data_IF_218124372997
#
_entry.id   IF_218124372997
#
_cell.length_a   1.000
_cell.length_b   1.000
_cell.length_c   1.000
_cell.angle_alpha   90.00
_cell.angle_beta   90.00
_cell.angle_gamma   90.00
#
_symmetry.space_group_name_H-M   'P 1'
#
loop_
_entity.id
_entity.type
_entity.pdbx_description
1 polymer ?
#
# COMPACT_ATOMS: atom_id res chain seq x y z
N UNK A 1 8.84 -31.30 -2.13
CA UNK A 1 8.40 -30.01 -2.73
C UNK A 1 7.78 -29.30 -1.53
N UNK A 2 7.74 -28.73 -1.03
CA UNK A 2 7.00 -27.70 0.15
C UNK A 2 6.20 -26.92 -0.59
N UNK A 3 5.08 -27.16 -0.53
CA UNK A 3 4.15 -25.94 -1.21
C UNK A 3 4.33 -24.86 0.60
N UNK A 4 5.01 -23.81 0.35
CA UNK A 4 4.75 -22.93 1.72
C UNK A 4 3.35 -22.48 1.07
N UNK A 5 2.25 -22.52 2.14
CA UNK A 5 1.26 -21.79 1.69
C UNK A 5 1.32 -20.80 2.72
N UNK A 6 1.17 -19.19 1.82
CA UNK A 6 1.32 -18.40 2.78
C UNK A 6 -0.28 -18.00 2.98
N UNK A 7 -0.46 -18.04 3.85
CA UNK A 7 -1.49 -17.62 4.49
C UNK A 7 -1.63 -15.88 4.64
N UNK A 8 -2.26 -15.24 3.75
CA UNK A 8 -2.27 -14.16 3.63
C UNK A 8 -3.91 -14.29 4.38
N UNK A 9 -3.58 -13.50 5.70
CA UNK A 9 -4.71 -13.20 6.04
C UNK A 9 -5.59 -12.41 5.41
N UNK A 10 -7.00 -12.98 5.27
CA UNK A 10 -8.46 -11.59 5.31
C UNK A 10 -8.63 -10.41 6.36
N UNK A 11 -8.67 -9.04 5.94
CA UNK A 11 -9.37 -8.61 7.33
C UNK A 11 -10.16 -7.25 6.42
N UNK A 12 -11.42 -7.40 7.19
CA UNK A 12 -12.44 -7.39 6.66
C UNK A 12 -13.02 -6.05 7.65
N UNK A 13 -13.46 -4.96 7.46
CA UNK A 13 -13.80 -3.49 8.16
C UNK A 13 -15.59 -3.32 7.39
N UNK A 14 -16.03 -2.01 7.91
CA UNK A 14 -17.18 -1.79 7.66
C UNK A 14 -17.33 -1.83 6.30
N UNK A 15 -16.64 -1.43 5.62
CA UNK A 15 -17.10 -1.23 3.94
C UNK A 15 -15.98 -1.93 3.08
N UNK A 16 -14.95 -2.74 3.69
CA UNK A 16 -14.09 -3.50 2.94
C UNK A 16 -13.54 -4.40 3.02
N UNK A 17 -12.86 -5.69 2.19
CA UNK A 17 -12.58 -6.78 2.66
C UNK A 17 -10.96 -6.19 1.98
N UNK A 18 -10.26 -6.48 2.86
CA UNK A 18 -8.49 -6.61 2.09
C UNK A 18 -8.16 -8.27 1.81
N UNK A 19 -8.00 -8.33 0.82
CA UNK A 19 -7.94 -9.92 0.64
C UNK A 19 -6.66 -10.40 -0.12
N UNK A 20 -5.71 -11.23 -0.42
CA UNK A 20 -4.56 -11.60 -1.33
C UNK A 20 -5.25 -11.01 -2.94
N UNK A 21 -4.29 -10.68 -3.47
CA UNK A 21 -4.46 -10.59 -4.90
C UNK A 21 -4.62 -11.97 -5.53
N UNK A 22 -5.69 -11.89 -7.13
CA UNK A 22 -5.74 -13.06 -7.35
C UNK A 22 -5.62 -12.55 -9.18
N UNK A 23 -4.93 -13.61 -9.67
CA UNK A 23 -4.80 -13.66 -11.49
C UNK A 23 -6.40 -12.91 -12.12
N UNK A 24 -7.07 -13.35 -11.84
CA UNK A 24 -8.23 -12.70 -12.13
C UNK A 24 -8.77 -11.37 -11.65
N UNK A 25 -8.01 -10.92 -11.08
CA UNK A 25 -8.24 -8.94 -10.73
C UNK A 25 -6.98 -8.50 -12.03
N UNK A 26 -6.49 -9.21 -12.74
CA UNK A 26 -5.64 -8.41 -13.75
C UNK A 26 -6.60 -7.47 -14.72
N UNK A 27 -7.32 -7.45 -15.24
CA UNK A 27 -8.28 -6.46 -16.15
C UNK A 27 -8.67 -5.45 -14.90
N UNK A 28 -9.12 -5.54 -13.98
CA UNK A 28 -9.41 -4.32 -12.77
C UNK A 28 -8.32 -3.70 -11.92
N UNK A 29 -7.71 -4.06 -12.39
CA UNK A 29 -5.74 -3.68 -11.91
C UNK A 29 -5.34 -2.79 -13.44
N UNK A 30 -5.59 -3.35 -13.92
CA UNK A 30 -5.20 -2.91 -15.49
C UNK A 30 -6.12 -1.39 -15.73
N UNK A 31 -7.49 -1.30 -15.26
CA UNK A 31 -8.43 -0.44 -15.20
C UNK A 31 -7.82 1.31 -14.35
N UNK A 32 -7.74 0.52 -13.57
CA UNK A 32 -7.48 1.72 -12.35
C UNK A 32 -5.64 2.55 -12.28
N UNK A 33 -5.00 0.90 -12.86
CA UNK A 33 -3.17 1.14 -12.59
C UNK A 33 -2.82 2.00 -13.78
N UNK A 34 -3.83 2.09 -14.95
CA UNK A 34 -3.35 3.01 -16.16
C UNK A 34 -3.84 3.76 -16.18
N UNK A 35 -4.38 4.35 -15.45
CA UNK A 35 -4.77 5.97 -15.23
C UNK A 35 -3.49 6.53 -14.13
N UNK A 36 -3.27 8.40 -15.52
CA UNK A 36 -1.84 8.81 -15.37
C UNK A 36 -1.86 9.31 -14.20
N UNK A 37 -2.95 9.63 -13.14
CA UNK A 37 -3.11 10.55 -12.14
C UNK A 37 -2.71 8.94 -10.58
N UNK A 38 -3.38 8.15 -11.38
CA UNK A 38 -2.98 7.06 -9.76
C UNK A 38 -1.37 6.68 -9.63
N UNK A 39 -0.66 5.90 -10.34
CA UNK A 39 0.50 5.25 -10.43
C UNK A 39 1.70 6.67 -9.95
N UNK A 40 2.05 7.58 -10.65
CA UNK A 40 3.10 8.35 -10.32
C UNK A 40 2.75 8.79 -9.14
N UNK A 41 1.69 9.12 -8.56
CA UNK A 41 1.40 9.51 -7.14
C UNK A 41 1.84 8.65 -5.97
N UNK A 42 2.03 7.63 -6.00
CA UNK A 42 2.22 6.31 -5.49
C UNK A 42 3.22 5.45 -5.72
N UNK A 43 4.11 6.17 -7.07
CA UNK A 43 5.54 6.23 -7.10
C UNK A 43 6.07 5.23 -8.45
N UNK A 44 5.11 4.22 -9.44
CA UNK A 44 5.20 3.89 -10.54
C UNK A 44 4.72 4.49 -11.61
N UNK A 45 4.97 4.26 -12.55
CA UNK A 45 4.04 4.02 -13.88
C UNK A 45 2.94 3.81 -14.55
N UNK A 46 1.99 4.59 -15.03
CA UNK A 46 0.89 3.89 -15.81
C UNK A 46 0.83 2.78 -15.94
N UNK A 47 0.36 1.54 -15.92
CA UNK A 47 0.61 0.30 -16.30
C UNK A 47 -0.03 0.53 -18.10
N UNK A 48 0.25 -0.47 -18.94
CA UNK A 48 0.38 -0.09 -20.49
C UNK A 48 -0.65 -1.31 -20.93
N UNK A 49 -0.70 -2.85 -20.13
CA UNK A 49 -1.61 -4.07 -20.39
C UNK A 49 -2.28 -4.62 -19.78
N UNK A 50 -3.24 -5.23 -20.05
CA UNK A 50 -3.47 -6.19 -18.86
C UNK A 50 -2.35 -7.03 -18.36
N UNK A 51 -1.46 -7.40 -19.38
CA UNK A 51 -0.50 -8.87 -19.24
C UNK A 51 0.43 -7.79 -18.38
N UNK A 52 1.12 -6.91 -18.66
CA UNK A 52 1.59 -6.34 -17.54
C UNK A 52 0.93 -6.03 -15.90
N UNK A 53 -0.63 -5.93 -15.75
CA UNK A 53 -0.76 -5.99 -14.55
C UNK A 53 -1.27 -7.34 -13.82
N UNK A 54 -1.37 -8.44 -14.84
CA UNK A 54 -1.30 -9.67 -14.47
C UNK A 54 0.72 -10.07 -13.81
N UNK A 55 1.72 -9.83 -14.23
CA UNK A 55 2.78 -9.55 -14.69
C UNK A 55 2.99 -9.16 -12.83
N UNK A 56 2.83 -8.32 -12.60
CA UNK A 56 2.36 -6.91 -11.69
C UNK A 56 2.04 -7.86 -9.94
N UNK A 57 0.79 -8.93 -10.48
CA UNK A 57 0.15 -9.13 -9.35
C UNK A 57 1.32 -10.27 -9.21
N UNK A 58 1.60 -11.12 -10.32
CA UNK A 58 2.18 -12.36 -10.12
C UNK A 58 4.09 -12.31 -8.97
N UNK A 59 4.33 -11.00 -9.46
CA UNK A 59 5.72 -10.88 -8.85
C UNK A 59 5.74 -9.80 -7.88
N UNK A 60 5.01 -8.77 -7.63
CA UNK A 60 5.09 -7.86 -7.08
C UNK A 60 3.71 -7.64 -5.73
N UNK A 61 2.25 -7.86 -6.43
CA UNK A 61 1.08 -7.74 -5.55
C UNK A 61 1.05 -9.21 -4.83
N UNK A 62 1.52 -10.68 -5.13
CA UNK A 62 1.53 -11.92 -4.60
C UNK A 62 2.14 -12.25 -3.03
N UNK A 63 3.09 -11.39 -2.60
CA UNK A 63 3.80 -11.30 -1.55
C UNK A 63 2.86 -11.36 -0.20
N UNK A 64 4.00 -11.74 0.45
CA UNK A 64 2.95 -11.46 2.35
C UNK A 64 2.60 -10.12 2.45
N UNK A 65 1.80 -9.77 3.49
CA UNK A 65 1.76 -8.36 3.85
C UNK A 65 1.20 -7.89 2.46
N UNK A 66 0.59 -7.80 1.54
CA UNK A 66 -0.39 -7.61 0.35
C UNK A 66 -1.50 -7.93 0.22
N UNK A 67 -2.32 -6.77 -0.17
CA UNK A 67 -3.65 -6.73 -0.20
C UNK A 67 -4.42 -6.20 -1.43
N UNK A 68 -5.35 -6.92 -1.90
CA UNK A 68 -6.12 -6.08 -2.84
C UNK A 68 -7.29 -5.43 -1.92
N UNK A 69 -7.60 -4.05 -2.10
CA UNK A 69 -8.76 -3.47 -1.24
C UNK A 69 -10.02 -3.51 -2.43
N UNK A 70 -11.07 -4.53 -1.84
CA UNK A 70 -12.24 -4.48 -2.61
C UNK A 70 -13.35 -3.95 -1.87
N UNK A 71 -14.39 -3.49 -2.46
CA UNK A 71 -15.71 -2.59 -1.96
C UNK A 71 -16.68 -3.95 -1.84
N UNK A 72 -17.40 -3.93 -0.76
CA UNK A 72 -18.10 -4.84 -0.38
C UNK A 72 -19.25 -5.38 -1.03
N UNK A 73 -19.77 -3.80 -1.59
CA UNK A 73 -20.88 -3.64 -2.30
C UNK A 73 -21.06 -3.60 -3.35
N UNK A 74 -19.84 -4.01 -4.55
CA UNK A 74 -19.59 -4.61 -5.25
C UNK A 74 -19.07 -5.41 -5.75
N UNK A 75 -17.95 -5.87 -5.17
CA UNK A 75 -17.09 -6.95 -5.46
C UNK A 75 -15.76 -6.31 -6.03
N UNK A 76 -15.67 -4.88 -6.21
CA UNK A 76 -14.72 -4.40 -6.99
C UNK A 76 -13.51 -4.08 -6.73
N UNK A 77 -12.41 -4.76 -7.12
CA UNK A 77 -11.14 -4.34 -6.17
C UNK A 77 -10.77 -2.85 -6.44
N UNK A 78 -10.31 -1.63 -5.69
CA UNK A 78 -10.47 -0.62 -6.16
C UNK A 78 -8.94 0.55 -5.99
N UNK A 79 -8.24 -0.85 -5.01
CA UNK A 79 -6.94 -0.41 -4.37
C UNK A 79 -5.52 -1.54 -4.10
N UNK A 80 -4.80 -1.13 -3.44
CA UNK A 80 -3.88 -2.26 -2.71
C UNK A 80 -3.18 -1.66 -1.94
N UNK A 81 -3.12 -2.14 -0.68
CA UNK A 81 -2.36 -2.10 0.42
C UNK A 81 -1.35 -2.86 1.31
N UNK A 82 -0.18 -2.28 1.80
CA UNK A 82 0.40 -3.61 2.13
C UNK A 82 1.46 -2.97 3.25
N UNK A 83 2.12 -3.89 3.58
CA UNK A 83 3.65 -3.42 4.95
C UNK A 83 4.87 -4.06 3.82
N UNK A 84 5.79 -3.33 4.07
CA UNK A 84 7.30 -4.10 3.69
C UNK A 84 7.50 -4.76 5.15
N UNK A 85 8.60 -5.71 5.35
CA UNK A 85 9.32 -5.38 6.41
C UNK A 85 10.50 -5.07 5.96
N UNK A 86 11.51 -4.98 7.13
CA UNK A 86 12.99 -4.17 6.86
C UNK A 86 13.70 -4.59 5.78
N UNK A 87 14.09 -5.58 5.32
CA UNK A 87 14.46 -6.44 4.54
C UNK A 87 14.03 -5.95 2.82
N UNK A 88 12.76 -5.41 3.08
CA UNK A 88 11.84 -5.53 1.84
C UNK A 88 11.55 -3.75 1.53
N UNK A 89 11.81 -3.17 2.32
CA UNK A 89 11.55 -1.08 2.37
C UNK A 89 12.84 -0.89 1.64
N UNK A 90 11.91 0.18 1.18
CA UNK A 90 13.25 1.35 0.61
C UNK A 90 13.81 2.30 2.21
N UNK A 91 13.29 1.99 3.09
CA UNK A 91 13.25 3.26 4.22
C UNK A 91 14.75 2.25 5.25
N UNK A 92 15.56 2.66 5.74
CA UNK A 92 16.51 2.17 6.50
C UNK A 92 15.42 1.83 8.06
N UNK A 93 15.27 0.86 8.66
CA UNK A 93 14.41 0.34 9.15
C UNK A 93 15.07 -0.63 10.21
N UNK A 94 14.56 -1.12 11.34
CA UNK A 94 14.89 -2.51 12.31
C UNK A 94 14.08 -3.22 11.82
N UNK A 95 14.35 -4.24 12.02
CA UNK A 95 13.52 -5.82 11.90
C UNK A 95 12.40 -5.71 12.38
N UNK A 96 12.23 -5.19 13.98
CA UNK A 96 10.60 -4.99 14.12
C UNK A 96 9.80 -4.25 14.16
N UNK A 97 9.90 -3.64 12.63
CA UNK A 97 9.66 -2.30 12.08
C UNK A 97 9.23 -2.54 10.81
N UNK A 98 8.07 -1.79 9.99
CA UNK A 98 7.69 -2.70 8.56
C UNK A 98 7.21 -0.77 8.11
N UNK A 99 7.03 -0.85 6.70
CA UNK A 99 6.98 0.45 5.54
C UNK A 99 5.35 -0.03 5.24
N UNK A 100 4.51 0.95 5.48
CA UNK A 100 3.02 0.56 4.71
C UNK A 100 2.83 1.72 3.65
N UNK A 101 2.68 0.75 2.28
CA UNK A 101 1.75 1.66 1.25
C UNK A 101 0.71 1.34 0.65
N UNK A 102 0.15 2.40 -0.05
CA UNK A 102 -1.40 2.20 -0.20
C UNK A 102 -1.35 2.76 -1.51
N UNK A 103 -2.22 2.26 -2.29
CA UNK A 103 -3.14 3.28 -3.44
C UNK A 103 -4.37 3.08 -3.68
N UNK A 104 -5.19 4.10 -3.86
CA UNK A 104 -6.58 3.88 -4.20
C UNK A 104 -7.21 4.39 -5.93
N UNK A 105 -8.24 3.70 -6.10
CA UNK A 105 -8.90 4.15 -7.92
C UNK A 105 -9.24 5.72 -8.04
N UNK A 106 -8.98 6.32 -7.93
CA UNK A 106 -9.35 8.23 -8.32
C UNK A 106 -10.97 7.82 -8.18
N UNK A 107 -12.03 7.59 -8.58
CA UNK A 107 -12.93 7.62 -8.68
C UNK A 107 -13.44 7.16 -6.57
N UNK A 108 -12.49 6.77 -6.00
CA UNK A 108 -13.06 6.28 -4.76
C UNK A 108 -11.78 7.65 -3.90
N UNK A 109 -11.44 8.43 -4.62
CA UNK A 109 -10.57 9.52 -3.61
C UNK A 109 -11.40 10.42 -2.76
N UNK A 110 -11.49 10.79 -1.67
CA UNK A 110 -11.93 11.91 -1.18
C UNK A 110 -13.04 10.86 0.05
N UNK A 111 -13.41 9.82 -0.23
CA UNK A 111 -14.18 9.24 0.57
C UNK A 111 -13.96 8.53 1.96
N UNK A 112 -12.69 9.06 2.60
CA UNK A 112 -12.32 7.87 3.80
C UNK A 112 -11.88 6.33 3.50
N UNK A 113 -12.28 5.87 2.44
CA UNK A 113 -11.95 4.71 2.15
C UNK A 113 -10.36 4.02 2.59
N UNK A 114 -9.36 5.23 1.75
CA UNK A 114 -7.87 4.70 2.43
C UNK A 114 -7.49 4.97 3.73
N UNK A 115 -8.14 5.63 4.56
CA UNK A 115 -8.00 5.62 5.87
C UNK A 115 -8.96 4.41 6.85
N UNK A 116 -9.32 3.88 6.03
CA UNK A 116 -10.23 3.03 6.78
C UNK A 116 -9.25 1.47 6.02
N UNK A 117 -8.96 1.51 4.81
CA UNK A 117 -7.87 0.44 4.84
C UNK A 117 -6.81 0.49 5.45
N UNK A 118 -6.23 1.58 5.58
CA UNK A 118 -4.75 1.90 6.35
C UNK A 118 -5.19 1.59 7.86
N UNK A 119 -6.54 1.84 8.50
CA UNK A 119 -6.59 1.44 10.13
C UNK A 119 -6.46 -0.33 10.12
N UNK A 120 -7.29 -0.69 9.24
CA UNK A 120 -7.25 -2.46 9.36
C UNK A 120 -5.51 -2.78 9.28
N UNK A 121 -4.80 -2.35 8.55
CA UNK A 121 -3.24 -2.52 8.26
C UNK A 121 -2.63 -2.17 9.46
N UNK A 122 -2.79 -1.02 9.85
CA UNK A 122 -2.44 -0.75 11.47
C UNK A 122 -2.41 -1.72 12.64
N UNK A 123 -3.70 -1.88 12.99
CA UNK A 123 -4.14 -3.17 13.51
C UNK A 123 -3.47 -3.91 13.68
N UNK A 124 -3.70 -4.59 12.23
CA UNK A 124 -3.31 -6.14 11.98
C UNK A 124 -1.36 -6.05 11.72
N UNK A 125 -0.67 -4.65 11.65
CA UNK A 125 0.59 -4.69 11.97
C UNK A 125 1.03 -4.73 13.39
N UNK A 126 0.55 -4.11 14.42
CA UNK A 126 0.87 -4.28 15.85
C UNK A 126 0.20 -5.40 16.36
N UNK A 127 -1.22 -5.93 16.17
CA UNK A 127 -1.59 -7.02 17.00
C UNK A 127 -1.46 -8.20 16.77
N UNK A 128 -1.45 -8.79 15.35
CA UNK A 128 -0.74 -10.02 14.47
C UNK A 128 0.35 -10.04 14.28
N UNK A 129 1.10 -8.92 13.90
CA UNK A 129 2.66 -8.87 13.74
C UNK A 129 3.45 -8.74 14.58
N UNK A 130 3.42 -7.98 15.28
CA UNK A 130 3.77 -7.47 16.94
C UNK A 130 4.90 -6.51 16.29
N UNK A 131 4.88 -5.91 15.32
CA UNK A 131 5.52 -4.83 14.95
C UNK A 131 5.78 -3.58 15.81
N UNK A 132 6.99 -2.48 16.34
CA UNK A 132 7.10 -2.15 17.20
C UNK A 132 7.20 -0.76 16.75
N UNK A 133 6.93 -0.35 15.15
CA UNK A 133 7.11 0.70 14.78
C UNK A 133 6.59 0.71 13.15
N UNK A 134 5.80 1.72 12.85
CA UNK A 134 5.31 1.66 11.12
C UNK A 134 5.31 2.92 10.60
N UNK A 135 6.24 2.91 9.67
CA UNK A 135 6.66 3.81 8.81
C UNK A 135 6.16 3.81 7.02
N UNK A 136 5.81 4.88 6.98
CA UNK A 136 5.29 5.33 5.55
C UNK A 136 6.03 6.70 5.08
N UNK A 137 5.54 6.71 3.48
CA UNK A 137 6.72 7.86 3.10
C UNK A 137 5.04 8.42 2.05
N UNK A 138 5.56 9.91 1.47
CA UNK A 138 4.69 10.61 0.63
C UNK A 138 5.78 11.86 -0.18
N UNK A 139 4.96 11.29 -1.27
CA UNK A 139 5.52 12.78 -1.99
C UNK A 139 4.92 13.86 -1.76
N UNK A 140 5.90 15.19 -1.99
CA UNK A 140 5.49 16.31 -0.98
C UNK A 140 3.96 17.04 -2.53
N UNK A 141 4.20 16.97 -3.26
CA UNK A 141 2.74 17.15 -4.54
C UNK A 141 1.71 16.21 -4.33
N UNK A 142 1.80 15.22 -3.50
CA UNK A 142 0.58 14.13 -3.20
C UNK A 142 0.34 14.52 -1.42
N UNK A 143 -0.01 16.01 -0.95
CA UNK A 143 -0.14 16.02 0.41
C UNK A 143 -1.76 15.23 0.92
N UNK A 144 -2.62 14.68 0.14
CA UNK A 144 -3.50 13.89 0.46
C UNK A 144 -3.35 12.62 1.15
N UNK A 145 -2.20 11.64 0.70
CA UNK A 145 -1.39 10.69 1.38
C UNK A 145 -1.40 11.09 2.68
N UNK A 146 -0.06 12.38 2.93
CA UNK A 146 0.36 12.54 4.55
C UNK A 146 -1.20 12.64 5.12
N UNK A 147 -2.07 13.53 5.04
CA UNK A 147 -3.40 13.65 5.30
C UNK A 147 -4.24 12.38 5.76
N UNK A 148 -3.78 11.01 4.86
CA UNK A 148 -4.32 10.21 5.09
C UNK A 148 -4.09 8.99 6.99
N UNK A 149 -2.39 9.84 6.47
CA UNK A 149 -1.58 8.82 7.65
C UNK A 149 -1.73 9.95 9.12
N UNK A 150 -1.85 11.12 8.38
CA UNK A 150 -2.60 11.75 9.88
C UNK A 150 -3.53 11.30 10.90
N UNK A 151 -4.64 11.27 9.92
CA UNK A 151 -5.54 10.89 10.34
C UNK A 151 -5.73 9.48 11.21
N UNK A 152 -4.51 8.63 10.62
CA UNK A 152 -4.68 7.27 11.25
C UNK A 152 -3.63 7.33 12.51
N UNK A 153 -2.81 8.54 12.73
CA UNK A 153 -2.08 8.61 14.04
C UNK A 153 0.00 8.84 13.76
N UNK A 154 -0.20 8.49 12.34
CA UNK A 154 1.10 8.84 11.91
C UNK A 154 1.62 10.41 12.41
N UNK A 155 3.00 10.71 12.74
CA UNK A 155 3.70 11.89 12.88
C UNK A 155 4.45 12.16 12.09
N UNK A 156 4.90 13.23 10.91
CA UNK A 156 5.76 13.55 10.58
C UNK A 156 7.10 13.99 11.23
N UNK A 157 7.96 12.92 10.55
CA UNK A 157 9.64 12.83 11.43
C UNK A 157 10.28 14.25 11.20
N UNK A 158 9.97 15.06 10.07
CA UNK A 158 10.59 15.99 9.27
C UNK A 158 12.38 15.38 8.20
N UNK A 159 12.23 14.20 8.65
CA UNK A 159 13.13 13.85 7.53
C UNK A 159 12.34 13.83 5.94
N UNK A 160 13.18 13.51 5.48
CA UNK A 160 13.40 14.11 3.81
C UNK A 160 13.84 12.63 3.33
N UNK A 161 14.15 11.79 2.37
CA UNK A 161 14.68 10.98 1.75
C UNK A 161 14.80 10.96 0.14
N UNK A 162 15.32 10.46 -0.46
CA UNK A 162 14.87 10.04 -1.90
C UNK A 162 14.53 8.78 -1.89
N UNK A 163 13.26 9.17 -2.74
CA UNK A 163 12.57 7.56 -2.95
C UNK A 163 13.68 6.78 -4.25
N UNK A 164 14.37 5.96 -4.29
CA UNK A 164 15.11 5.40 -5.13
C UNK A 164 14.49 4.66 -6.45
N UNK A 165 15.12 5.05 -7.52
CA UNK A 165 14.43 3.54 -8.78
C UNK A 165 12.94 4.04 -8.88
N UNK A 166 12.29 4.83 -9.35
CA UNK A 166 11.12 4.99 -9.50
C UNK A 166 11.08 5.36 -11.15
N UNK A 167 10.42 4.68 -12.16
CA UNK A 167 10.79 4.48 -13.75
C UNK A 167 10.14 6.05 -13.64
N UNK A 168 10.01 6.95 -12.98
CA UNK A 168 9.42 8.70 -13.27
C UNK A 168 9.80 9.35 -13.61
N UNK A 169 11.06 9.46 -13.89
CA UNK A 169 12.10 10.28 -13.62
C UNK A 169 13.18 10.76 -12.87
N UNK A 170 13.90 9.52 -12.22
CA UNK A 170 14.80 9.76 -10.91
C UNK A 170 14.43 10.30 -9.93
N UNK A 171 15.00 10.16 -8.92
CA UNK A 171 14.77 10.10 -7.43
C UNK A 171 14.09 11.22 -7.07
N UNK A 172 12.71 11.12 -7.07
CA UNK A 172 11.78 12.16 -6.07
C UNK A 172 11.95 12.73 -4.41
N UNK A 173 11.98 13.13 -3.66
CA UNK A 173 12.15 13.39 -2.14
C UNK A 173 11.01 12.95 -1.86
N UNK A 174 11.01 12.58 -0.46
CA UNK A 174 9.44 11.98 -0.58
C UNK A 174 9.68 12.18 0.96
N UNK A 175 8.48 12.76 1.96
CA UNK A 175 8.68 12.98 3.75
C UNK A 175 7.85 11.46 4.29
N UNK A 176 9.35 11.35 5.40
CA UNK A 176 8.68 10.21 6.15
C UNK A 176 7.71 10.54 7.09
N UNK A 177 7.05 9.55 7.44
CA UNK A 177 6.07 9.34 8.32
C UNK A 177 6.15 8.55 9.63
N UNK A 178 6.08 8.81 10.58
CA UNK A 178 6.15 7.46 11.82
C UNK A 178 4.75 7.14 12.61
N UNK A 179 4.54 6.08 13.37
CA UNK A 179 3.74 5.79 14.15
C UNK A 179 4.51 4.94 15.07
N UNK A 180 4.38 4.97 16.24
CA UNK A 180 4.77 3.59 17.40
C UNK A 180 3.55 2.97 18.10
N UNK A 181 4.10 1.93 18.68
CA UNK A 181 2.41 1.56 18.78
C UNK A 181 2.83 2.09 20.05
N UNK A 182 1.39 2.67 20.54
CA UNK A 182 0.95 3.27 21.89
C UNK A 182 1.00 1.78 22.76
N UNK A 183 1.94 1.91 24.17
CA UNK A 183 0.96 1.07 25.15
C UNK A 183 0.45 1.20 25.97
#
# INVERSE_FOLDING_TARGET
MIRVCTNIDIMETKRLILRPWRESDAEVLFKYASDPDVGPRAGWPPHTSVEESLEIIRTVLSGEGMWAVELKETSEVIGSIGYLPAGSSNLDIEEDQCEIGYWIAKPYWNQGICTEALQAVIDYCFNVKGFSVLWSDYFPDNPASGRVMEKCGFVDTGKKTLCPGLEIGGDKPVRIMRLDYAI
#
